data_IF_220807833704
#
_entry.id   IF_220807833704
#
_cell.length_a   1.000
_cell.length_b   1.000
_cell.length_c   1.000
_cell.angle_alpha   90.00
_cell.angle_beta   90.00
_cell.angle_gamma   90.00
#
_symmetry.space_group_name_H-M   'P 1'
#
loop_
_entity.id
_entity.type
_entity.pdbx_description
1 polymer ?
#
# COMPACT_ATOMS: atom_id res chain seq x y z
N UNK A 1 -20.80 31.04 -0.92
CA UNK A 1 -19.85 31.02 0.05
C UNK A 1 -20.56 32.43 0.83
N UNK A 2 -20.47 32.39 1.94
CA UNK A 2 -21.11 33.76 2.91
C UNK A 2 -20.25 33.94 3.31
N UNK A 3 -19.76 35.07 2.58
CA UNK A 3 -18.31 35.88 2.49
C UNK A 3 -18.30 36.78 3.81
N UNK A 4 -19.74 37.50 4.27
CA UNK A 4 -19.80 38.07 5.15
C UNK A 4 -20.06 37.59 6.48
N UNK A 5 -20.26 36.67 6.64
CA UNK A 5 -20.37 35.48 7.80
C UNK A 5 -18.72 35.31 8.30
N UNK A 6 -18.10 35.23 7.16
CA UNK A 6 -16.96 34.54 7.38
C UNK A 6 -15.67 36.06 7.88
N UNK A 7 -16.20 37.01 7.01
CA UNK A 7 -15.21 38.06 7.79
C UNK A 7 -15.79 38.43 9.22
N UNK A 8 -16.99 38.45 9.45
CA UNK A 8 -17.56 38.83 11.12
C UNK A 8 -16.31 37.95 11.48
N UNK A 9 -17.26 36.51 11.63
CA UNK A 9 -15.88 35.22 12.55
C UNK A 9 -14.79 35.72 12.52
N UNK A 10 -14.32 36.34 11.66
CA UNK A 10 -12.71 36.41 11.36
C UNK A 10 -12.31 37.88 12.15
N UNK A 11 -13.46 38.62 12.37
CA UNK A 11 -13.10 39.40 12.96
C UNK A 11 -13.47 39.50 14.56
N UNK A 12 -13.87 38.49 14.84
CA UNK A 12 -14.14 37.94 16.38
C UNK A 12 -12.78 37.27 16.92
N UNK A 13 -11.70 37.08 16.14
CA UNK A 13 -10.46 36.58 16.31
C UNK A 13 -9.52 37.24 16.86
N UNK A 14 -8.72 37.04 17.74
CA UNK A 14 -7.07 37.52 18.29
C UNK A 14 -6.79 37.77 17.18
N UNK A 15 -5.71 38.86 17.37
CA UNK A 15 -4.71 39.36 16.50
C UNK A 15 -3.94 38.39 15.85
N UNK A 16 -3.18 37.02 17.24
CA UNK A 16 -2.63 36.13 16.74
C UNK A 16 -3.21 34.91 15.85
N UNK A 17 -4.31 34.76 16.21
CA UNK A 17 -5.56 34.27 15.83
C UNK A 17 -5.89 34.44 14.27
N UNK A 18 -5.74 35.78 13.99
CA UNK A 18 -5.88 36.00 12.57
C UNK A 18 -4.84 36.03 11.74
N UNK A 19 -3.96 35.89 12.46
CA UNK A 19 -2.24 36.15 11.48
C UNK A 19 -2.52 34.65 11.24
N UNK A 20 -2.64 33.42 11.84
CA UNK A 20 -2.95 32.15 11.73
C UNK A 20 -3.70 31.80 11.35
N UNK A 21 -5.21 32.39 11.19
CA UNK A 21 -5.93 32.13 9.93
C UNK A 21 -5.62 32.49 8.78
N UNK A 22 -5.18 33.84 8.45
CA UNK A 22 -4.23 33.63 7.19
C UNK A 22 -3.67 33.53 6.88
N UNK A 23 -2.53 32.41 7.25
CA UNK A 23 -1.58 31.69 7.32
C UNK A 23 -2.32 30.24 6.77
N UNK A 24 -3.16 29.72 7.62
CA UNK A 24 -3.73 28.38 7.25
C UNK A 24 -4.92 28.10 5.95
N UNK A 25 -5.22 29.60 5.73
CA UNK A 25 -6.19 29.46 4.61
C UNK A 25 -5.72 28.84 3.18
N UNK A 26 -5.13 29.01 2.74
CA UNK A 26 -3.85 28.42 1.65
C UNK A 26 -3.49 26.67 1.89
N UNK A 27 -3.19 26.95 2.96
CA UNK A 27 -2.98 25.20 3.24
C UNK A 27 -3.90 24.50 3.10
N UNK A 28 -5.19 25.33 3.54
CA UNK A 28 -6.36 24.14 3.83
C UNK A 28 -6.91 23.95 2.53
N UNK A 29 -7.08 25.34 1.45
CA UNK A 29 -7.74 25.12 0.14
C UNK A 29 -6.48 24.15 -0.92
N UNK A 30 -5.38 24.12 -0.53
CA UNK A 30 -4.78 22.60 -1.13
C UNK A 30 -5.43 21.63 -0.83
N UNK A 31 -5.39 21.55 0.42
CA UNK A 31 -5.99 20.13 1.58
C UNK A 31 -7.40 19.55 0.70
N UNK A 32 -7.85 20.46 0.34
CA UNK A 32 -9.50 20.23 -0.89
C UNK A 32 -9.43 19.85 -1.91
N UNK A 33 -8.06 20.70 -2.78
CA UNK A 33 -8.00 20.15 -3.55
C UNK A 33 -7.39 18.53 -3.46
N UNK A 34 -6.41 18.35 -3.18
CA UNK A 34 -6.04 16.93 -3.27
C UNK A 34 -7.43 16.03 -3.17
N UNK A 35 -8.07 17.01 -2.05
CA UNK A 35 -9.27 15.72 -2.08
C UNK A 35 -10.61 15.46 -2.53
N UNK A 36 -10.12 16.27 -3.54
CA UNK A 36 -11.18 16.58 -4.89
C UNK A 36 -12.56 17.78 -4.57
N UNK A 37 -12.53 18.25 -3.62
CA UNK A 37 -13.06 19.22 -2.73
C UNK A 37 -13.02 21.01 -3.49
N UNK A 38 -13.81 20.98 -4.63
CA UNK A 38 -13.66 22.51 -5.27
C UNK A 38 -14.03 23.45 -4.36
N UNK A 39 -14.88 23.49 -3.13
CA UNK A 39 -15.62 24.15 -2.29
C UNK A 39 -15.69 24.10 -0.66
N UNK A 40 -14.86 24.90 0.45
CA UNK A 40 -14.97 24.54 1.59
C UNK A 40 -16.53 24.77 2.02
N UNK A 41 -16.97 23.75 2.46
CA UNK A 41 -18.71 23.84 3.12
C UNK A 41 -18.23 24.42 4.43
N UNK A 42 -19.15 25.43 4.46
CA UNK A 42 -19.55 26.37 5.67
C UNK A 42 -17.62 26.86 6.23
N UNK A 43 -17.20 27.15 5.39
CA UNK A 43 -16.05 28.27 5.69
C UNK A 43 -16.03 29.21 6.97
N UNK A 44 -16.84 29.80 7.22
CA UNK A 44 -17.46 30.53 8.78
C UNK A 44 -17.46 29.64 9.68
N UNK A 45 -17.75 28.45 9.56
CA UNK A 45 -17.84 27.78 10.98
C UNK A 45 -16.55 27.05 11.07
N UNK A 46 -15.58 27.05 10.07
CA UNK A 46 -14.36 26.41 10.01
C UNK A 46 -13.16 27.45 10.51
N UNK A 47 -13.72 29.19 10.53
CA UNK A 47 -13.43 30.23 11.03
C UNK A 47 -13.50 30.22 12.29
N UNK A 48 -14.58 30.45 12.86
CA UNK A 48 -15.41 30.06 14.16
C UNK A 48 -14.99 29.23 14.89
N UNK A 49 -14.72 27.78 14.70
CA UNK A 49 -14.25 26.31 15.38
C UNK A 49 -12.61 26.21 15.73
N UNK A 50 -11.87 27.54 15.06
CA UNK A 50 -10.55 27.61 15.15
C UNK A 50 -9.73 26.31 14.41
N UNK A 51 -10.71 25.98 13.19
CA UNK A 51 -10.11 24.73 12.71
C UNK A 51 -8.92 25.34 11.63
N UNK A 52 -8.29 26.51 11.65
CA UNK A 52 -6.97 27.21 11.07
C UNK A 52 -5.81 26.16 12.27
N UNK A 53 -5.81 26.09 13.59
CA UNK A 53 -5.21 25.38 14.52
C UNK A 53 -5.07 24.15 14.08
N UNK A 54 -5.59 23.09 13.05
CA UNK A 54 -4.91 22.18 12.28
C UNK A 54 -3.80 22.29 11.54
N UNK A 55 -3.79 23.52 10.79
CA UNK A 55 -2.42 23.51 10.12
C UNK A 55 -1.50 24.55 11.32
N UNK A 56 0.20 24.51 11.03
CA UNK A 56 1.35 24.89 11.47
C UNK A 56 0.92 26.12 11.54
N UNK A 57 1.66 26.80 12.65
CA UNK A 57 1.29 28.11 13.18
C UNK A 57 2.63 29.09 12.01
N UNK A 58 2.08 30.37 11.66
CA UNK A 58 3.01 30.83 11.25
C UNK A 58 4.17 30.98 11.79
N UNK A 59 5.55 31.00 11.25
CA UNK A 59 6.92 30.94 11.46
C UNK A 59 7.28 29.53 12.30
N UNK A 60 6.50 28.75 12.38
CA UNK A 60 6.53 27.04 12.47
C UNK A 60 7.30 26.41 11.55
N UNK A 61 8.32 25.87 11.73
CA UNK A 61 9.38 24.96 10.93
C UNK A 61 8.01 24.14 10.63
N UNK A 62 8.19 22.80 9.37
CA UNK A 62 7.06 21.82 9.15
C UNK A 62 7.78 21.23 10.12
N UNK A 63 6.69 20.69 10.91
CA UNK A 63 7.45 19.97 12.05
C UNK A 63 8.00 17.89 10.92
N UNK A 64 8.95 18.40 11.18
CA UNK A 64 10.17 17.60 10.13
C UNK A 64 9.42 16.04 10.79
N UNK A 65 8.71 15.27 10.20
CA UNK A 65 8.16 14.19 10.68
C UNK A 65 9.62 13.36 11.44
N UNK A 66 9.22 12.75 12.35
CA UNK A 66 10.22 11.70 13.23
C UNK A 66 11.09 11.02 12.31
N UNK A 67 12.35 10.83 11.97
CA UNK A 67 12.39 9.97 11.22
C UNK A 67 12.09 8.19 11.29
N UNK A 68 11.47 7.92 10.67
CA UNK A 68 10.83 6.78 11.00
C UNK A 68 11.89 5.32 11.70
N UNK A 69 11.87 5.08 13.02
CA UNK A 69 12.68 3.99 13.61
C UNK A 69 12.55 3.11 13.05
N UNK A 70 13.65 2.88 12.85
CA UNK A 70 14.09 1.13 12.08
C UNK A 70 13.44 0.06 13.16
N UNK A 71 12.99 -0.58 12.44
CA UNK A 71 12.58 -1.92 13.20
C UNK A 71 13.35 -3.16 12.83
N UNK A 72 13.30 -4.09 13.84
CA UNK A 72 13.99 -5.53 13.23
C UNK A 72 12.72 -6.36 13.48
N UNK A 73 12.51 -7.13 12.14
CA UNK A 73 11.22 -7.27 11.80
C UNK A 73 11.70 -9.64 12.21
N UNK A 74 10.86 -10.13 12.99
CA UNK A 74 11.39 -11.23 13.03
C UNK A 74 9.49 -12.46 13.17
N UNK A 75 10.48 -13.21 13.55
CA UNK A 75 8.78 -14.07 13.79
C UNK A 75 8.07 -14.35 12.27
N UNK A 76 6.46 -14.10 12.66
CA UNK A 76 5.75 -14.54 11.89
C UNK A 76 6.14 -13.47 10.63
N UNK A 77 5.97 -12.26 10.93
CA UNK A 77 6.08 -10.66 10.09
C UNK A 77 7.74 -10.86 9.11
N UNK A 78 8.40 -11.88 9.59
CA UNK A 78 9.63 -12.18 9.17
C UNK A 78 9.37 -12.90 7.82
N UNK A 79 8.30 -14.58 8.45
CA UNK A 79 7.62 -15.27 7.67
C UNK A 79 6.52 -14.67 6.14
N UNK A 80 6.06 -13.97 6.82
CA UNK A 80 4.80 -12.84 5.81
C UNK A 80 5.54 -12.54 5.11
N UNK A 81 6.31 -11.63 5.57
CA UNK A 81 7.41 -10.81 4.27
C UNK A 81 8.22 -11.60 3.12
N UNK A 82 8.74 -12.95 3.73
CA UNK A 82 9.47 -13.41 2.68
C UNK A 82 8.46 -14.56 1.85
N UNK A 83 6.88 -14.55 2.09
CA UNK A 83 6.09 -15.03 1.27
C UNK A 83 5.58 -14.00 0.34
N UNK A 84 5.51 -12.48 1.09
CA UNK A 84 5.18 -11.57 -0.12
C UNK A 84 6.16 -10.93 -1.01
N UNK A 85 7.43 -11.50 -0.60
CA UNK A 85 8.81 -11.17 -1.66
C UNK A 85 8.92 -12.52 -2.51
N UNK A 86 8.49 -13.62 -2.48
CA UNK A 86 8.20 -14.85 -3.49
C UNK A 86 6.72 -14.09 -4.15
N UNK A 87 5.91 -13.51 -4.08
CA UNK A 87 4.65 -13.48 -4.94
C UNK A 87 5.55 -11.63 -5.36
N UNK A 88 6.27 -10.66 -5.27
CA UNK A 88 6.20 -9.89 -5.94
C UNK A 88 7.45 -9.69 -6.67
N UNK A 89 8.66 -10.54 -6.20
CA UNK A 89 10.19 -10.15 -6.68
C UNK A 89 10.66 -11.61 -7.35
N UNK A 90 9.94 -12.92 -6.65
CA UNK A 90 9.77 -13.95 -7.06
C UNK A 90 11.32 -14.45 -6.82
N UNK A 91 11.95 -14.21 -5.77
CA UNK A 91 13.18 -14.14 -4.84
C UNK A 91 12.97 -14.61 -3.36
N UNK A 92 13.72 -14.79 -3.21
CA UNK A 92 13.98 -15.04 -1.63
C UNK A 92 14.42 -14.05 -0.80
N UNK A 93 13.80 -13.75 0.51
CA UNK A 93 14.11 -12.84 1.59
C UNK A 93 15.52 -12.91 2.02
N UNK A 94 16.45 -11.87 1.69
CA UNK A 94 17.66 -12.22 2.50
C UNK A 94 17.67 -11.89 3.85
N UNK A 95 18.04 -12.58 4.51
CA UNK A 95 17.99 -12.43 5.83
C UNK A 95 19.35 -11.73 6.28
N UNK A 96 18.91 -11.18 7.38
CA UNK A 96 20.30 -10.72 8.38
C UNK A 96 20.78 -11.14 9.45
N UNK A 97 21.54 -11.63 9.99
CA UNK A 97 21.87 -12.68 11.29
C UNK A 97 22.59 -11.27 12.19
N UNK A 98 21.81 -10.70 13.55
CA UNK A 98 21.92 -9.80 14.49
C UNK A 98 22.60 -10.55 15.23
N UNK A 99 23.44 -10.35 16.06
CA UNK A 99 24.14 -10.60 17.31
C UNK A 99 22.90 -10.90 18.42
N UNK A 100 22.41 -9.97 19.17
CA UNK A 100 21.88 -9.86 20.27
C UNK A 100 19.97 -10.34 19.78
N UNK A 101 20.25 -10.02 18.57
CA UNK A 101 18.54 -10.14 18.24
C UNK A 101 18.23 -11.81 17.49
N UNK A 102 19.13 -12.17 16.19
CA UNK A 102 19.22 -13.29 16.41
C UNK A 102 18.84 -12.91 14.70
N UNK A 103 18.06 -13.70 14.08
CA UNK A 103 17.59 -13.60 12.19
C UNK A 103 16.28 -12.76 12.28
N UNK A 104 16.39 -11.86 11.03
CA UNK A 104 15.32 -10.55 10.28
C UNK A 104 16.09 -9.77 9.58
N UNK A 105 15.09 -8.90 9.52
CA UNK A 105 14.87 -7.93 8.70
C UNK A 105 15.09 -6.50 8.98
N UNK A 106 15.91 -5.32 8.47
CA UNK A 106 15.17 -4.24 9.45
C UNK A 106 14.55 -3.17 7.85
N UNK A 107 13.48 -2.71 8.78
CA UNK A 107 11.87 -1.88 7.98
C UNK A 107 11.83 -1.11 8.51
N UNK A 108 11.38 -0.02 8.06
CA UNK A 108 11.01 1.65 8.41
C UNK A 108 9.34 1.33 8.52
N UNK A 109 8.63 0.41 8.15
CA UNK A 109 7.41 0.28 8.28
C UNK A 109 6.84 -0.26 9.93
N UNK A 110 6.08 0.16 10.10
CA UNK A 110 5.54 -0.72 11.78
C UNK A 110 5.19 -1.62 11.65
N UNK A 111 4.75 -2.49 12.67
CA UNK A 111 3.94 -3.88 13.04
C UNK A 111 2.32 -3.62 11.57
N UNK A 112 2.60 -4.72 10.86
CA UNK A 112 1.38 -5.29 10.27
C UNK A 112 0.88 -6.60 10.51
N UNK A 113 -0.40 -6.44 10.73
CA UNK A 113 -1.16 -7.77 11.41
C UNK A 113 -1.63 -8.76 10.10
N UNK A 114 -1.75 -7.72 9.42
CA UNK A 114 -1.60 -8.30 8.10
C UNK A 114 -0.68 -9.54 7.02
N UNK A 115 0.55 -8.75 7.18
CA UNK A 115 1.95 -9.11 6.63
C UNK A 115 2.02 -10.10 7.68
N UNK A 116 1.79 -10.40 9.24
CA UNK A 116 1.86 -11.60 10.05
C UNK A 116 0.76 -12.67 9.11
N UNK A 117 -0.18 -12.21 9.20
CA UNK A 117 -1.11 -13.53 8.32
C UNK A 117 -0.57 -14.17 7.51
N UNK A 118 0.49 -13.95 6.11
CA UNK A 118 0.94 -14.16 5.66
C UNK A 118 1.91 -15.45 6.21
N UNK A 119 2.06 -15.72 7.02
CA UNK A 119 2.83 -16.15 8.08
C UNK A 119 2.72 -17.86 7.71
N UNK A 120 1.35 -18.18 7.77
CA UNK A 120 0.74 -19.35 7.79
C UNK A 120 0.79 -19.48 6.13
N UNK A 121 1.55 -19.28 5.19
CA UNK A 121 1.40 -20.27 3.94
C UNK A 121 3.40 -19.58 3.42
N UNK A 122 3.95 -19.80 4.87
CA UNK A 122 5.67 -19.76 4.38
C UNK A 122 6.11 -21.20 4.35
N UNK A 123 6.85 -21.58 3.24
CA UNK A 123 6.96 -23.01 2.66
C UNK A 123 5.86 -23.84 2.56
N UNK A 124 4.69 -22.99 1.91
CA UNK A 124 3.83 -23.92 1.43
C UNK A 124 4.21 -23.85 -0.28
N UNK A 125 3.82 -24.63 -1.11
CA UNK A 125 4.42 -24.69 -2.74
C UNK A 125 3.46 -23.59 -3.30
N UNK A 126 4.47 -23.01 -4.06
CA UNK A 126 3.65 -21.46 -4.78
C UNK A 126 3.41 -22.24 -5.95
N UNK A 127 3.42 -23.20 -6.64
CA UNK A 127 3.11 -23.20 -7.68
C UNK A 127 1.70 -23.76 -7.61
N UNK A 128 1.08 -24.38 -6.65
CA UNK A 128 -0.12 -24.70 -5.94
C UNK A 128 -1.08 -23.89 -5.47
N UNK A 129 -0.22 -22.24 -5.25
CA UNK A 129 -1.38 -21.01 -5.12
C UNK A 129 -1.88 -21.00 -6.77
N UNK A 130 -3.52 -20.34 -6.34
CA UNK A 130 -4.17 -19.75 -7.59
C UNK A 130 -3.55 -18.15 -8.10
N UNK A 131 -4.26 -18.52 -9.09
CA UNK A 131 -3.68 -17.27 -9.98
C UNK A 131 -4.59 -15.91 -10.11
N UNK A 132 -4.25 -14.94 -9.82
CA UNK A 132 -5.25 -13.63 -9.88
C UNK A 132 -4.71 -12.77 -11.44
N UNK A 133 -5.33 -13.17 -11.95
CA UNK A 133 -4.98 -12.10 -13.82
C UNK A 133 -4.54 -10.34 -13.66
N UNK A 134 -3.76 -10.27 -14.16
CA UNK A 134 -3.52 -8.79 -14.23
C UNK A 134 -4.63 -8.20 -15.43
N UNK A 135 -5.15 -7.02 -14.19
CA UNK A 135 -6.39 -6.34 -15.20
C UNK A 135 -7.31 -6.40 -14.04
N UNK A 136 -7.45 -7.33 -13.33
CA UNK A 136 -8.76 -7.50 -12.07
C UNK A 136 -8.31 -6.33 -11.19
N UNK A 137 -9.37 -6.25 -9.87
CA UNK A 137 -9.34 -6.02 -8.85
C UNK A 137 -8.56 -6.49 -8.07
N UNK A 138 -8.51 -7.88 -7.95
CA UNK A 138 -7.78 -8.47 -7.23
C UNK A 138 -6.14 -8.42 -7.23
N UNK A 139 -6.06 -8.50 -8.47
CA UNK A 139 -4.54 -8.39 -8.90
C UNK A 139 -4.07 -6.64 -8.55
N UNK A 140 -4.68 -5.76 -8.92
CA UNK A 140 -4.80 -4.60 -7.92
C UNK A 140 -4.68 -4.52 -6.64
N UNK A 141 -5.22 -5.14 -5.89
CA UNK A 141 -5.09 -4.93 -4.60
C UNK A 141 -3.92 -5.76 -4.17
N UNK A 142 -3.94 -7.11 -4.62
CA UNK A 142 -2.81 -7.56 -4.33
C UNK A 142 -1.14 -6.70 -4.75
N UNK A 143 -1.24 -5.86 -5.85
CA UNK A 143 -0.48 -5.58 -6.18
C UNK A 143 0.03 -4.12 -5.22
N UNK A 144 -1.15 -3.40 -4.82
CA UNK A 144 -0.85 -2.27 -4.08
C UNK A 144 -0.08 -2.62 -2.27
N UNK A 145 -0.95 -3.52 -1.99
CA UNK A 145 -0.70 -4.21 -0.60
C UNK A 145 0.92 -5.03 -0.65
N UNK A 146 1.67 -5.69 -1.83
CA UNK A 146 2.62 -6.15 -1.62
C UNK A 146 3.83 -4.91 -2.09
N UNK A 147 3.44 -3.49 -3.20
CA UNK A 147 4.21 -2.93 -2.86
C UNK A 147 4.29 -1.90 -1.34
N UNK A 148 3.37 -2.13 -0.58
CA UNK A 148 3.30 -1.64 0.66
C UNK A 148 4.53 -2.29 1.37
N UNK A 149 4.40 -3.73 1.39
CA UNK A 149 5.38 -4.60 2.23
C UNK A 149 6.93 -4.23 1.90
N UNK A 150 7.06 -4.49 0.55
CA UNK A 150 8.58 -5.06 -0.62
C UNK A 150 9.15 -3.43 -0.58
N UNK A 151 8.06 -2.43 -0.88
CA UNK A 151 8.52 -1.01 -0.82
C UNK A 151 9.02 -1.11 -2.11
N UNK A 152 8.98 -2.00 -3.21
CA UNK A 152 8.77 -2.16 -4.78
C UNK A 152 7.52 -2.36 -5.60
N UNK A 153 7.81 -1.95 -6.92
CA UNK A 153 6.93 -1.86 -7.91
C UNK A 153 6.49 -3.51 -7.64
N UNK A 154 5.81 -4.40 -8.04
CA UNK A 154 5.25 -6.01 -8.13
C UNK A 154 5.13 -5.79 -9.69
N UNK A 155 5.64 -6.81 -9.98
CA UNK A 155 5.55 -6.81 -11.95
C UNK A 155 4.46 -8.24 -12.19
N UNK A 156 3.67 -8.35 -12.99
CA UNK A 156 2.93 -9.47 -13.21
C UNK A 156 3.73 -10.25 -14.13
N UNK A 157 3.79 -11.42 -13.61
CA UNK A 157 4.76 -12.40 -14.10
C UNK A 157 4.00 -13.32 -15.05
N UNK A 158 4.85 -13.83 -16.34
CA UNK A 158 3.84 -14.66 -17.17
C UNK A 158 3.92 -16.12 -16.75
N UNK A 159 2.56 -16.64 -16.09
CA UNK A 159 2.62 -17.70 -15.52
C UNK A 159 1.69 -18.60 -17.10
N UNK A 160 2.35 -19.74 -16.96
CA UNK A 160 2.27 -21.14 -18.13
C UNK A 160 1.37 -21.76 -17.69
N UNK A 161 -0.20 -22.26 -18.35
CA UNK A 161 -1.22 -22.77 -17.88
C UNK A 161 -1.13 -24.29 -18.26
N UNK A 162 -0.19 -24.48 -18.97
CA UNK A 162 0.10 -26.01 -19.26
C UNK A 162 1.34 -26.48 -19.17
N UNK A 163 1.37 -27.84 -19.09
CA UNK A 163 2.99 -28.17 -19.14
C UNK A 163 3.81 -27.95 -19.79
N UNK A 164 5.43 -27.83 -19.70
CA UNK A 164 6.28 -27.89 -20.65
C UNK A 164 6.39 -29.71 -21.35
N UNK A 165 5.74 -29.93 -22.31
CA UNK A 165 6.06 -31.24 -23.14
C UNK A 165 7.07 -30.58 -24.40
N UNK A 166 8.72 -31.18 -24.01
CA UNK A 166 9.70 -31.33 -24.93
C UNK A 166 9.28 -31.48 -26.86
N UNK A 167 8.09 -32.12 -26.83
CA UNK A 167 7.58 -32.49 -28.51
C UNK A 167 6.83 -31.89 -28.88
N UNK A 168 6.68 -30.45 -28.40
CA UNK A 168 6.02 -29.77 -28.98
C UNK A 168 6.07 -28.31 -28.76
N UNK A 169 7.30 -28.17 -27.21
CA UNK A 169 7.54 -26.58 -27.04
C UNK A 169 8.72 -26.41 -27.23
N UNK A 170 9.56 -25.25 -27.40
CA UNK A 170 11.00 -25.46 -27.26
C UNK A 170 11.50 -25.76 -28.75
N UNK A 171 11.10 -26.29 -29.75
CA UNK A 171 11.31 -26.75 -31.11
C UNK A 171 11.23 -25.82 -32.27
N UNK A 172 11.97 -26.13 -33.25
CA UNK A 172 12.00 -24.97 -34.82
C UNK A 172 10.56 -25.17 -34.73
N UNK A 173 10.26 -23.86 -35.41
CA UNK A 173 8.58 -23.10 -35.72
C UNK A 173 8.49 -23.92 -36.92
N UNK A 174 9.15 -24.63 -37.59
CA UNK A 174 8.93 -25.49 -38.59
C UNK A 174 8.65 -26.71 -38.51
N UNK A 175 8.39 -27.28 -37.41
CA UNK A 175 7.93 -28.47 -37.17
C UNK A 175 6.09 -28.57 -36.97
N UNK A 176 5.93 -29.63 -37.50
CA UNK A 176 4.26 -29.63 -37.46
C UNK A 176 3.48 -29.41 -36.09
N UNK A 177 4.54 -30.19 -35.08
CA UNK A 177 4.28 -30.49 -33.64
C UNK A 177 4.16 -29.02 -32.53
N UNK A 178 4.77 -28.29 -33.49
CA UNK A 178 4.89 -26.93 -32.95
C UNK A 178 3.83 -26.28 -32.25
N UNK A 179 3.95 -25.91 -30.96
CA UNK A 179 3.01 -25.26 -30.38
C UNK A 179 3.64 -24.54 -29.42
N UNK A 180 2.92 -23.34 -29.28
CA UNK A 180 3.14 -22.28 -28.05
C UNK A 180 2.32 -22.80 -26.87
N UNK A 181 2.94 -22.74 -25.17
CA UNK A 181 3.01 -22.53 -24.27
C UNK A 181 1.74 -21.41 -24.38
N UNK A 182 -0.19 -21.92 -23.92
CA UNK A 182 -0.70 -20.62 -23.22
C UNK A 182 0.09 -20.39 -22.09
N UNK A 183 -0.26 -19.16 -21.52
CA UNK A 183 0.14 -18.25 -20.47
C UNK A 183 -0.35 -16.83 -20.27
N UNK A 184 -1.11 -16.49 -19.03
CA UNK A 184 -1.34 -15.83 -18.84
C UNK A 184 -0.41 -14.65 -17.73
N UNK A 185 -0.63 -13.38 -17.80
CA UNK A 185 0.05 -12.41 -17.10
C UNK A 185 -0.88 -11.95 -15.94
N UNK A 186 -0.11 -11.90 -14.80
CA UNK A 186 -0.25 -12.08 -13.03
C UNK A 186 0.22 -12.81 -12.18
N UNK A 187 -0.49 -12.66 -10.89
CA UNK A 187 0.03 -13.48 -9.44
C UNK A 187 -0.39 -14.27 -8.63
N UNK A 188 0.75 -15.13 -8.88
CA UNK A 188 -0.01 -16.77 -8.07
C UNK A 188 0.33 -15.83 -6.38
N UNK A 189 -1.09 -16.56 -6.04
CA UNK A 189 -1.19 -16.16 -4.82
C UNK A 189 -2.04 -16.56 -3.81
N UNK A 190 -1.72 -16.82 -2.23
CA UNK A 190 -2.48 -18.25 -1.61
C UNK A 190 -4.09 -18.05 -1.33
N UNK A 191 -4.42 -16.88 -1.82
CA UNK A 191 -5.96 -16.46 -1.81
C UNK A 191 -6.39 -15.14 -2.86
N UNK A 192 -7.58 -15.15 -3.09
CA UNK A 192 -8.34 -13.94 -3.98
C UNK A 192 -7.80 -12.31 -3.78
N UNK A 193 -7.62 -12.31 -2.24
CA UNK A 193 -7.51 -11.18 -1.72
C UNK A 193 -6.59 -10.90 -1.09
N UNK A 194 -6.05 -10.17 -0.87
CA UNK A 194 -5.03 -10.16 0.48
C UNK A 194 -5.81 -10.02 1.93
N UNK A 195 -4.86 -10.30 2.80
CA UNK A 195 -5.50 -10.05 3.75
C UNK A 195 -5.82 -8.63 4.44
N UNK A 196 -6.99 -8.42 5.26
CA UNK A 196 -7.46 -7.07 5.60
C UNK A 196 -6.26 -6.21 6.41
N UNK A 197 -6.53 -5.23 6.70
CA UNK A 197 -5.61 -4.65 7.72
C UNK A 197 -4.92 -5.24 9.19
N UNK A 198 -6.52 -5.95 9.50
CA UNK A 198 -6.37 -6.04 10.81
C UNK A 198 -5.47 -8.17 11.16
N UNK A 199 -5.30 -8.32 10.08
CA UNK A 199 -4.74 -10.06 9.78
C UNK A 199 -6.30 -10.96 9.01
N UNK A 200 -6.88 -10.43 8.84
CA UNK A 200 -8.09 -11.53 8.35
C UNK A 200 -7.90 -11.63 6.76
N UNK A 201 -8.56 -12.41 6.72
CA UNK A 201 -8.47 -12.89 5.24
C UNK A 201 -10.26 -12.84 5.17
N UNK A 202 -10.15 -12.44 3.64
CA UNK A 202 -11.78 -12.27 3.42
C UNK A 202 -11.85 -13.83 2.67
N UNK A 203 -13.29 -14.64 3.15
CA UNK A 203 -13.69 -15.30 2.94
C UNK A 203 -14.30 -15.33 1.86
N UNK A 204 -14.36 -16.66 0.40
CA UNK A 204 -14.81 -16.63 -0.81
C UNK A 204 -16.51 -16.39 -0.99
N UNK A 205 -17.00 -15.51 -1.33
CA UNK A 205 -18.25 -14.83 -1.23
C UNK A 205 -18.69 -13.79 -1.09
N UNK A 206 -18.23 -13.11 0.04
CA UNK A 206 -18.20 -12.02 0.43
C UNK A 206 -17.53 -10.59 -0.94
N UNK A 207 -18.74 -10.99 -1.82
CA UNK A 207 -18.87 -9.58 -2.75
C UNK A 207 -18.81 -8.08 -1.79
N UNK A 208 -18.16 -7.29 -1.98
CA UNK A 208 -18.72 -5.57 -1.53
C UNK A 208 -20.18 -5.03 -3.18
#
# INVERSE_FOLDING_TARGET
MRRDLALEEFRLLTQEDRVWCGYAVPLYMAKLRELKQRRPMNFHLWVRTRGFREFPAPGAAPAKAAPPQRRFVQGDELKGLAVAMQIAERRELRIIRDQDLGEGVWTQLGPQADLSAMAAFAGADREAWQVVDLGTPQFAAWRDRLALWTGAEPQAERIFLEPFDPNVHGISSSNPNFRLRKSKQGFRVPAPWPPRRDGTWQVAGESE
#
